data_IF_004692759078
#
_entry.id   IF_004692759078
#
_cell.length_a   1.000
_cell.length_b   1.000
_cell.length_c   1.000
_cell.angle_alpha   90.00
_cell.angle_beta   90.00
_cell.angle_gamma   90.00
#
_symmetry.space_group_name_H-M   'P 1'
#
loop_
_entity.id
_entity.type
_entity.pdbx_description
1 polymer ?
#
# COMPACT_ATOMS: atom_id res chain seq x y z
N UNK A 1 -0.22 11.69 -3.51
CA UNK A 1 -1.20 10.82 -4.63
C UNK A 1 -1.60 9.14 -4.68
N UNK A 2 -2.98 9.26 -4.58
CA UNK A 2 -3.14 7.54 -4.74
C UNK A 2 -2.78 7.02 -5.80
N UNK A 3 -2.63 5.20 -5.77
CA UNK A 3 -2.49 4.88 -6.77
C UNK A 3 -2.74 3.36 -7.15
N UNK A 4 -3.77 3.03 -7.79
CA UNK A 4 -4.22 1.53 -7.62
C UNK A 4 -3.13 0.71 -8.02
N UNK A 5 -3.12 -0.65 -7.75
CA UNK A 5 -2.61 -2.03 -8.05
C UNK A 5 -3.06 -2.30 -9.58
N UNK A 6 -1.97 -2.80 -10.38
CA UNK A 6 -2.44 -2.92 -11.56
C UNK A 6 -1.65 -4.03 -12.22
N UNK A 7 -2.18 -5.56 -11.58
CA UNK A 7 -1.34 -6.91 -11.79
C UNK A 7 -1.25 -7.34 -13.49
N UNK A 8 -2.58 -6.27 -14.65
CA UNK A 8 -2.32 -6.61 -15.72
C UNK A 8 -1.36 -5.88 -16.46
N UNK A 9 -0.80 -4.92 -16.18
CA UNK A 9 0.43 -3.94 -16.07
C UNK A 9 1.54 -4.50 -15.82
N UNK A 10 1.44 -5.62 -14.43
CA UNK A 10 2.44 -5.76 -13.64
C UNK A 10 3.33 -4.10 -12.91
N UNK A 11 2.31 -3.57 -12.24
CA UNK A 11 2.77 -1.72 -11.72
C UNK A 11 3.36 -2.28 -10.60
N UNK A 12 4.52 -1.39 -10.61
CA UNK A 12 5.25 -1.58 -9.51
C UNK A 12 5.96 0.02 -9.23
N UNK A 13 6.16 -0.03 -8.19
CA UNK A 13 7.00 1.36 -7.32
C UNK A 13 8.45 1.20 -7.36
N UNK A 14 8.93 2.64 -7.69
CA UNK A 14 10.50 2.70 -7.27
C UNK A 14 10.39 4.30 -6.47
N UNK A 15 11.65 3.70 -5.22
CA UNK A 15 11.63 5.36 -4.66
C UNK A 15 13.64 5.22 -4.83
N UNK A 16 13.71 6.37 -5.44
CA UNK A 16 14.65 6.55 -5.56
C UNK A 16 15.34 7.80 -5.03
N UNK A 17 17.16 7.59 -4.56
CA UNK A 17 17.84 8.85 -4.00
C UNK A 17 18.17 9.38 -5.26
N UNK A 18 17.87 10.72 -6.15
CA UNK A 18 18.02 11.01 -7.19
C UNK A 18 20.03 11.52 -7.00
N UNK A 19 20.05 12.13 -5.76
CA UNK A 19 21.94 12.04 -5.64
C UNK A 19 22.44 10.99 -5.68
N UNK A 20 22.07 9.65 -5.18
CA UNK A 20 23.37 9.14 -5.08
C UNK A 20 22.54 7.60 -6.22
N UNK A 21 21.61 8.13 -6.64
CA UNK A 21 20.91 6.27 -7.33
C UNK A 21 21.05 5.42 -7.04
N UNK A 22 20.97 5.07 -5.62
CA UNK A 22 20.39 4.30 -4.60
C UNK A 22 19.02 4.34 -4.62
N UNK A 23 18.26 2.98 -5.22
CA UNK A 23 16.84 2.64 -5.28
C UNK A 23 16.69 1.12 -4.81
N UNK A 24 14.79 1.17 -4.10
CA UNK A 24 14.46 0.50 -4.32
C UNK A 24 13.17 -0.04 -4.59
N UNK A 25 12.40 -1.06 -5.57
CA UNK A 25 11.38 -1.21 -6.35
C UNK A 25 10.58 -1.78 -5.05
N UNK A 26 9.26 -1.45 -4.67
CA UNK A 26 7.87 -1.17 -3.95
C UNK A 26 7.32 -2.71 -5.59
N UNK A 27 7.16 -4.18 -5.44
CA UNK A 27 6.35 -5.10 -6.39
C UNK A 27 5.52 -5.42 -5.00
N UNK A 28 4.32 -5.43 -5.95
CA UNK A 28 2.96 -5.92 -5.31
C UNK A 28 3.38 -7.57 -5.15
N UNK A 29 3.13 -8.39 -4.35
CA UNK A 29 2.84 -9.57 -4.13
C UNK A 29 1.59 -9.72 -5.03
N UNK A 30 1.54 -11.02 -5.62
CA UNK A 30 0.60 -11.62 -6.53
C UNK A 30 -0.68 -11.45 -5.92
N UNK A 31 -0.54 -12.29 -4.51
CA UNK A 31 -1.83 -12.93 -3.97
C UNK A 31 -2.11 -11.61 -2.89
N UNK A 32 -1.67 -10.12 -3.34
CA UNK A 32 -2.93 -9.55 -2.39
C UNK A 32 -4.35 -8.62 -4.08
N UNK A 33 -5.21 -8.79 -3.11
CA UNK A 33 -6.19 -8.00 -3.32
C UNK A 33 -6.48 -6.62 -4.22
N UNK A 34 -7.15 -5.88 -4.97
CA UNK A 34 -7.05 -4.81 -5.44
C UNK A 34 -7.93 -3.88 -4.24
N UNK A 35 -8.25 -2.55 -3.81
CA UNK A 35 -9.10 -2.71 -2.59
C UNK A 35 -10.41 -2.74 -3.21
N UNK A 36 -10.25 -1.76 -3.93
CA UNK A 36 -12.05 -1.80 -5.21
C UNK A 36 -12.70 -2.91 -5.51
N UNK A 37 -11.88 -4.29 -5.49
CA UNK A 37 -12.01 -5.80 -6.29
C UNK A 37 -12.74 -6.06 -4.96
N UNK A 38 -12.43 -5.61 -3.24
CA UNK A 38 -12.70 -6.16 -2.45
C UNK A 38 -14.47 -6.02 -1.90
N UNK A 39 -14.96 -7.04 -1.06
CA UNK A 39 -16.53 -7.22 -1.17
C UNK A 39 -17.01 -6.28 0.11
N UNK A 40 -15.79 -6.03 1.00
CA UNK A 40 -15.48 -5.08 2.25
C UNK A 40 -15.32 -3.57 1.32
N UNK A 41 -14.94 -2.91 0.29
CA UNK A 41 -14.87 -1.65 0.02
C UNK A 41 -16.01 -1.09 0.35
N UNK A 42 -15.88 0.27 0.96
CA UNK A 42 -14.86 0.99 0.65
C UNK A 42 -13.55 0.67 1.88
N UNK A 43 -13.89 0.08 2.56
CA UNK A 43 -13.06 -0.18 4.22
C UNK A 43 -11.61 -0.04 3.47
N UNK A 44 -10.79 -0.98 2.97
CA UNK A 44 -8.91 -0.29 2.27
C UNK A 44 -9.17 0.92 2.03
N UNK A 45 -9.92 1.58 1.28
CA UNK A 45 -10.04 2.50 0.26
C UNK A 45 -9.04 3.12 -1.23
N UNK A 46 -8.28 2.27 -0.81
CA UNK A 46 -6.57 1.98 -1.50
C UNK A 46 -5.92 1.17 -1.62
N UNK A 47 -5.22 1.49 -2.64
CA UNK A 47 -3.87 0.10 -2.66
C UNK A 47 -2.36 1.29 -2.15
N UNK A 48 -2.26 1.94 -2.68
CA UNK A 48 -0.90 2.78 -2.49
C UNK A 48 -0.97 4.10 -2.46
N UNK A 49 -0.78 5.12 -1.24
CA UNK A 49 -0.48 6.40 -1.39
C UNK A 49 0.76 7.03 -1.34
N UNK A 50 1.05 7.60 -2.29
CA UNK A 50 2.82 8.37 -2.04
C UNK A 50 2.92 9.90 -1.99
N UNK A 51 2.68 9.75 -0.93
CA UNK A 51 2.61 11.74 0.00
C UNK A 51 4.31 11.79 0.25
N UNK A 52 4.08 13.39 0.61
CA UNK A 52 5.55 13.83 0.79
C UNK A 52 5.79 14.02 2.73
N UNK A 53 6.25 13.69 3.19
CA UNK A 53 6.88 13.24 4.35
C UNK A 53 6.79 14.09 5.26
N UNK A 54 5.68 13.97 5.96
CA UNK A 54 5.19 15.13 7.38
C UNK A 54 5.22 14.77 8.58
N UNK A 55 5.86 15.08 9.34
CA UNK A 55 5.97 14.29 10.81
C UNK A 55 5.07 13.89 11.54
N UNK A 56 3.98 14.80 11.52
CA UNK A 56 2.82 14.42 12.38
C UNK A 56 1.66 13.67 11.45
N UNK A 57 1.96 13.28 9.89
CA UNK A 57 1.32 11.97 9.69
C UNK A 57 1.64 10.73 9.83
N UNK A 58 1.11 10.47 10.69
CA UNK A 58 1.69 8.94 11.65
C UNK A 58 1.10 7.89 11.65
N UNK A 59 -0.40 8.40 12.01
CA UNK A 59 -1.80 7.67 11.84
C UNK A 59 -2.74 8.07 11.47
N UNK A 60 -3.52 7.63 10.23
CA UNK A 60 -4.76 8.49 9.72
C UNK A 60 -6.13 8.62 10.74
N UNK A 61 -5.67 8.25 11.59
CA UNK A 61 -7.03 8.99 12.65
C UNK A 61 -8.07 7.84 12.51
N UNK A 62 -8.23 7.00 11.96
CA UNK A 62 -9.47 5.84 12.06
C UNK A 62 -9.65 5.22 13.25
N UNK A 63 -10.53 4.96 13.89
CA UNK A 63 -10.83 3.87 15.13
C UNK A 63 -11.18 2.57 13.67
N UNK A 64 -10.40 1.98 13.53
CA UNK A 64 -10.73 0.71 12.40
C UNK A 64 -11.73 -0.23 13.40
N UNK A 65 -12.42 -0.08 14.32
CA UNK A 65 -13.04 -0.88 14.97
C UNK A 65 -14.62 -0.09 14.63
N UNK A 66 -14.92 1.05 14.45
CA UNK A 66 -15.97 1.74 15.37
C UNK A 66 -16.10 2.46 13.30
N UNK A 67 -17.18 3.26 12.65
CA UNK A 67 -17.60 3.95 11.45
C UNK A 67 -15.98 5.61 11.95
N UNK A 68 -15.91 5.68 10.60
CA UNK A 68 -15.95 5.62 9.03
C UNK A 68 -15.51 3.71 8.83
N UNK A 69 -14.41 3.13 9.83
CA UNK A 69 -13.88 1.86 9.46
C UNK A 69 -12.89 1.91 8.33
N UNK A 70 -12.89 2.85 7.07
CA UNK A 70 -11.77 3.30 6.10
C UNK A 70 -10.65 4.30 6.46
N UNK A 71 -9.82 3.57 5.45
CA UNK A 71 -8.34 4.29 5.34
C UNK A 71 -8.31 5.96 5.39
N UNK A 72 -8.41 6.71 6.36
CA UNK A 72 -8.30 7.87 5.98
C UNK A 72 -6.80 9.00 5.34
N UNK A 73 -6.05 8.17 4.97
CA UNK A 73 -5.57 8.90 4.46
C UNK A 73 -5.46 9.32 3.24
N UNK A 74 -6.58 9.38 2.73
CA UNK A 74 -7.25 10.82 1.10
C UNK A 74 -7.12 12.40 1.66
N UNK A 75 -6.91 12.28 3.08
CA UNK A 75 -6.66 13.29 3.41
C UNK A 75 -5.65 14.41 3.43
N UNK A 76 -4.80 13.62 2.99
CA UNK A 76 -3.44 13.85 3.13
C UNK A 76 -3.00 14.08 1.68
N UNK A 77 -3.73 13.61 0.89
CA UNK A 77 -3.67 13.54 -0.61
C UNK A 77 -3.46 15.32 -1.08
N UNK A 78 -2.77 15.92 -0.77
CA UNK A 78 -2.82 17.94 -1.47
C UNK A 78 -2.44 18.16 -2.74
N UNK A 79 -1.39 17.21 -3.62
CA UNK A 79 -1.03 18.01 -4.26
C UNK A 79 0.62 18.17 -4.26
N UNK A 80 0.80 18.35 -3.36
CA UNK A 80 2.24 18.34 -2.72
C UNK A 80 3.57 17.64 -3.56
N UNK A 81 4.35 18.28 -4.21
CA UNK A 81 5.70 18.03 -5.04
C UNK A 81 6.28 16.92 -4.25
N UNK A 82 6.21 15.63 -5.01
CA UNK A 82 6.83 14.59 -4.44
C UNK A 82 8.41 14.35 -4.89
N UNK A 83 8.60 15.29 -5.96
CA UNK A 83 10.25 14.60 -6.75
C UNK A 83 11.24 15.27 -6.22
N UNK A 84 12.09 14.43 -5.98
CA UNK A 84 13.61 15.42 -4.94
C UNK A 84 13.40 15.45 -4.10
N UNK A 85 11.98 14.83 -3.11
CA UNK A 85 11.71 15.23 -1.40
C UNK A 85 11.79 14.02 -0.98
N UNK A 86 11.41 13.77 0.47
CA UNK A 86 11.37 12.89 1.45
C UNK A 86 9.95 12.43 1.17
N UNK A 87 9.61 11.43 0.95
CA UNK A 87 8.50 11.01 0.74
C UNK A 87 7.88 9.61 1.55
N UNK A 88 6.71 9.69 2.30
CA UNK A 88 6.05 8.08 2.76
C UNK A 88 5.11 7.10 1.59
N UNK A 89 5.49 6.20 1.79
CA UNK A 89 4.63 5.03 1.05
C UNK A 89 3.88 4.43 1.92
N UNK A 90 2.51 4.48 2.29
CA UNK A 90 1.95 3.64 2.63
C UNK A 90 0.59 2.45 1.83
N UNK A 91 0.95 1.37 1.89
CA UNK A 91 0.42 0.38 0.98
C UNK A 91 -0.64 -0.45 1.61
N UNK A 92 -1.63 -0.71 0.99
CA UNK A 92 -2.26 -1.28 1.60
C UNK A 92 -2.56 -3.33 0.60
N UNK A 93 -2.18 -3.70 1.75
CA UNK A 93 -2.47 -5.11 1.43
C UNK A 93 -3.73 -5.43 1.64
N UNK A 94 -4.65 -6.20 0.78
CA UNK A 94 -6.13 -6.68 0.93
C UNK A 94 -5.74 -8.42 0.40
N UNK A 95 -6.43 -8.89 1.13
CA UNK A 95 -6.80 -10.68 0.90
C UNK A 95 -7.97 -10.77 1.69
N UNK A 96 -8.36 -12.30 0.81
CA UNK A 96 -9.68 -13.12 1.28
C UNK A 96 -9.03 -14.01 2.13
N UNK A 97 -9.45 -13.87 3.71
CA UNK A 97 -9.28 -15.13 4.38
C UNK A 97 -10.57 -16.34 4.34
N UNK A 98 -10.22 -17.10 3.88
CA UNK A 98 -11.52 -18.41 3.48
C UNK A 98 -10.76 -19.47 5.03
N UNK A 99 -11.31 -19.28 5.72
CA UNK A 99 -10.81 -20.13 6.66
C UNK A 99 -11.03 -21.71 6.36
N UNK A 100 -12.23 -22.50 5.68
CA UNK A 100 -13.03 -23.26 5.13
C UNK A 100 -12.32 -23.79 4.46
N UNK A 101 -11.98 -23.24 3.61
CA UNK A 101 -11.08 -23.59 2.31
C UNK A 101 -9.24 -24.07 2.38
N UNK A 102 -8.64 -23.84 3.82
CA UNK A 102 -7.58 -24.43 4.15
C UNK A 102 -7.78 -25.84 5.55
N UNK A 103 -7.10 -26.55 4.94
CA UNK A 103 -7.16 -27.94 5.80
C UNK A 103 -6.13 -27.36 7.01
N UNK A 104 -6.59 -28.57 7.83
CA UNK A 104 -5.87 -27.63 9.13
C UNK A 104 -3.86 -28.18 9.31
N UNK A 105 -3.57 -28.48 8.10
CA UNK A 105 -1.98 -28.19 8.38
C UNK A 105 -1.34 -26.85 7.01
N UNK A 106 -2.47 -25.93 6.32
CA UNK A 106 -2.15 -24.55 5.85
C UNK A 106 -2.54 -23.40 6.63
N UNK A 107 -1.77 -23.22 7.35
CA UNK A 107 -2.17 -21.86 7.99
C UNK A 107 -1.35 -20.89 8.01
N UNK A 108 -1.59 -19.44 7.56
CA UNK A 108 -1.05 -17.91 7.14
C UNK A 108 -1.22 -17.57 5.58
N UNK A 109 -1.14 -16.58 5.32
CA UNK A 109 -0.96 -16.41 4.54
C UNK A 109 -0.25 -14.75 4.52
N UNK A 110 0.97 -14.90 3.39
CA UNK A 110 1.42 -13.71 3.13
C UNK A 110 1.32 -12.46 2.39
N UNK A 111 1.30 -11.47 2.76
CA UNK A 111 0.44 -10.68 2.13
C UNK A 111 1.79 -9.34 1.89
N UNK A 112 0.82 -8.18 1.41
CA UNK A 112 2.52 -7.56 1.24
C UNK A 112 3.24 -7.02 0.81
N UNK A 113 3.86 -6.22 0.03
CA UNK A 113 4.78 -6.22 -1.16
C UNK A 113 6.44 -6.58 -0.61
N UNK A 114 7.38 -6.70 -1.73
CA UNK A 114 8.73 -6.81 -1.59
C UNK A 114 9.23 -5.97 -2.02
N UNK A 115 10.22 -5.81 -0.87
CA UNK A 115 10.93 -4.33 -1.32
C UNK A 115 12.61 -4.93 -1.78
N UNK A 116 12.64 -4.67 -3.00
CA UNK A 116 14.11 -5.02 -3.74
C UNK A 116 15.16 -4.25 -4.12
N UNK A 117 16.27 -4.14 -3.14
CA UNK A 117 17.02 -3.04 -4.32
C UNK A 117 16.94 -3.09 -5.34
N UNK A 118 17.56 -2.21 -6.33
CA UNK A 118 18.08 -2.01 -7.55
C UNK A 118 19.45 -1.61 -7.44
N UNK A 119 20.02 -0.76 -6.66
CA UNK A 119 21.46 -0.05 -6.07
C UNK A 119 21.27 0.43 -4.88
N UNK A 120 22.26 -0.51 -4.09
CA UNK A 120 22.50 0.03 -2.53
C UNK A 120 23.87 -0.30 -2.82
#
# INVERSE_FOLDING_TARGET
MRRPRDFARKRKWRVENTRTGEAYEIVPNPTDGVATAMPDWPFGRGDVWILRYRGSEVDDGVIAVGPPYEAGLDSWVNGEAIYNHDVVIWYGAHFTHDVNRHGPAQHGHIVGPDLIPVRW
#
